data_IF_957135457535
#
_entry.id   IF_957135457535
#
_cell.length_a   1.000
_cell.length_b   1.000
_cell.length_c   1.000
_cell.angle_alpha   90.00
_cell.angle_beta   90.00
_cell.angle_gamma   90.00
#
_symmetry.space_group_name_H-M   'P 1'
#
loop_
_entity.id
_entity.type
_entity.pdbx_description
1 polymer ?
#
# COMPACT_ATOMS: atom_id res chain seq x y z
N UNK A 1 26.30 -12.70 -10.27
CA UNK A 1 24.95 -13.46 -9.97
C UNK A 1 23.88 -13.30 -8.79
N UNK A 2 24.50 -12.36 -7.93
CA UNK A 2 23.74 -11.83 -7.02
C UNK A 2 23.02 -10.89 -7.15
N UNK A 3 23.29 -9.97 -8.41
CA UNK A 3 22.25 -8.71 -8.56
C UNK A 3 21.24 -9.56 -10.03
N UNK A 4 21.29 -10.35 -10.04
CA UNK A 4 20.74 -11.22 -11.58
C UNK A 4 18.83 -11.06 -11.16
N UNK A 5 18.70 -11.61 -10.21
CA UNK A 5 16.96 -11.68 -9.60
C UNK A 5 16.77 -9.88 -9.68
N UNK A 6 16.84 -9.35 -9.07
CA UNK A 6 16.74 -7.97 -9.47
C UNK A 6 16.48 -7.22 -10.66
N UNK A 7 17.79 -7.80 -11.35
CA UNK A 7 17.71 -7.55 -12.91
C UNK A 7 16.04 -8.60 -13.83
N UNK A 8 16.15 -9.65 -13.21
CA UNK A 8 14.83 -10.30 -13.69
C UNK A 8 13.93 -9.23 -13.42
N UNK A 9 13.91 -9.15 -12.40
CA UNK A 9 12.31 -8.25 -11.58
C UNK A 9 12.61 -6.85 -12.19
N UNK A 10 13.67 -6.38 -12.85
CA UNK A 10 13.62 -5.36 -13.32
C UNK A 10 12.76 -5.43 -14.64
N UNK A 11 13.35 -6.41 -15.29
CA UNK A 11 12.82 -6.76 -16.86
C UNK A 11 11.56 -7.00 -16.80
N UNK A 12 11.23 -7.99 -16.00
CA UNK A 12 9.61 -8.79 -15.81
C UNK A 12 8.60 -6.88 -15.41
N UNK A 13 9.17 -6.26 -14.57
CA UNK A 13 8.45 -4.96 -14.17
C UNK A 13 8.26 -3.81 -15.34
N UNK A 14 9.39 -4.34 -15.88
CA UNK A 14 9.16 -3.21 -17.50
C UNK A 14 8.56 -4.28 -18.59
N UNK A 15 8.10 -5.19 -18.59
CA UNK A 15 7.74 -5.78 -19.37
C UNK A 15 6.05 -4.91 -19.33
N UNK A 16 5.89 -4.66 -20.86
CA UNK A 16 4.65 -4.07 -21.45
C UNK A 16 4.54 -2.68 -20.99
N UNK A 17 5.53 -1.77 -20.67
CA UNK A 17 5.63 -0.50 -20.45
C UNK A 17 5.19 0.49 -21.89
N UNK A 18 4.10 0.91 -21.66
CA UNK A 18 3.61 2.19 -22.64
C UNK A 18 4.02 3.73 -22.29
N UNK A 19 4.85 4.16 -22.89
CA UNK A 19 5.09 5.67 -22.72
C UNK A 19 4.58 6.62 -23.67
N UNK A 20 4.29 7.84 -23.47
CA UNK A 20 3.54 8.86 -24.33
C UNK A 20 4.32 9.73 -24.69
N UNK A 21 4.87 10.40 -25.62
CA UNK A 21 5.30 11.30 -26.77
C UNK A 21 5.03 12.72 -26.46
N UNK A 22 5.63 13.16 -26.87
CA UNK A 22 5.07 14.98 -26.58
C UNK A 22 3.90 15.41 -26.82
N UNK A 23 3.80 16.38 -25.73
CA UNK A 23 2.13 16.77 -25.19
C UNK A 23 1.38 15.64 -25.12
N UNK A 24 1.70 14.30 -25.12
CA UNK A 24 0.48 13.24 -24.85
C UNK A 24 0.34 12.87 -23.82
N UNK A 25 -0.36 12.70 -23.24
CA UNK A 25 -0.45 11.66 -21.59
C UNK A 25 -1.40 10.65 -21.54
N UNK A 26 -1.37 10.02 -20.90
CA UNK A 26 -2.64 8.87 -20.44
C UNK A 26 -3.68 9.86 -19.50
N UNK A 27 -4.96 10.25 -19.81
CA UNK A 27 -5.82 10.44 -19.12
C UNK A 27 -6.19 9.49 -18.09
N UNK A 28 -6.29 8.42 -18.12
CA UNK A 28 -6.53 6.91 -17.26
C UNK A 28 -5.65 6.55 -16.40
N UNK A 29 -4.48 7.45 -16.14
CA UNK A 29 -3.35 6.68 -15.42
C UNK A 29 -3.85 6.57 -13.93
N UNK A 30 -4.73 7.04 -13.53
CA UNK A 30 -5.75 6.33 -12.03
C UNK A 30 -6.50 5.50 -11.89
N UNK A 31 -6.42 4.53 -13.51
CA UNK A 31 -6.97 3.24 -13.56
C UNK A 31 -6.83 2.16 -12.81
N UNK A 32 -7.93 1.26 -12.38
CA UNK A 32 -7.44 0.39 -11.90
C UNK A 32 -6.40 -0.68 -11.79
N UNK A 33 -6.57 -0.78 -13.60
CA UNK A 33 -5.24 -1.34 -14.39
C UNK A 33 -3.64 -1.48 -13.89
N UNK A 34 -3.36 0.28 -13.99
CA UNK A 34 -2.31 0.58 -14.02
C UNK A 34 -1.87 0.95 -12.25
N UNK A 35 -2.63 1.01 -11.31
CA UNK A 35 -2.51 1.47 -10.03
C UNK A 35 -2.45 0.23 -9.37
N UNK A 36 -2.77 -1.03 -10.14
CA UNK A 36 -2.16 -2.32 -9.71
C UNK A 36 -1.04 -2.81 -9.26
N UNK A 37 -0.82 -2.37 -11.50
CA UNK A 37 0.76 -2.60 -11.65
C UNK A 37 1.74 -1.76 -10.57
N UNK A 38 1.38 -0.98 -10.53
CA UNK A 38 2.08 0.31 -9.46
C UNK A 38 2.54 -0.52 -8.35
N UNK A 39 1.51 -1.00 -7.39
CA UNK A 39 1.17 -1.44 -6.45
C UNK A 39 1.94 -2.85 -6.60
N UNK A 40 2.16 -3.61 -7.40
CA UNK A 40 2.37 -4.88 -7.55
C UNK A 40 4.15 -4.56 -7.75
N UNK A 41 4.41 -3.15 -8.31
CA UNK A 41 6.23 -3.15 -8.01
C UNK A 41 6.42 -3.11 -6.59
N UNK A 42 5.40 -2.00 -6.23
CA UNK A 42 5.56 -2.10 -4.85
C UNK A 42 5.78 -3.30 -3.67
N UNK A 43 4.99 -4.08 -3.92
CA UNK A 43 5.10 -5.69 -2.60
C UNK A 43 6.37 -6.12 -3.17
N UNK A 44 7.13 -6.07 -4.46
CA UNK A 44 8.15 -6.61 -4.34
C UNK A 44 9.46 -5.52 -3.70
N UNK A 45 9.29 -3.92 -3.84
CA UNK A 45 10.27 -3.48 -3.10
C UNK A 45 10.15 -3.86 -1.68
N UNK A 46 8.99 -4.24 -1.03
CA UNK A 46 8.92 -3.91 0.68
C UNK A 46 9.74 -5.71 0.86
N UNK A 47 9.38 -6.80 -0.15
CA UNK A 47 9.59 -8.04 0.07
C UNK A 47 11.32 -7.54 0.57
N UNK A 48 12.42 -6.78 -0.92
CA UNK A 48 13.42 -6.63 -0.55
C UNK A 48 13.82 -5.88 0.63
N UNK A 49 12.90 -4.86 0.88
CA UNK A 49 13.31 -3.85 2.32
C UNK A 49 13.61 -5.18 3.26
N UNK A 50 12.25 -5.79 3.69
CA UNK A 50 12.88 -6.80 4.95
C UNK A 50 13.54 -7.52 4.72
N UNK A 51 14.25 -8.32 3.60
CA UNK A 51 15.64 -8.78 3.54
C UNK A 51 16.35 -8.53 4.04
N UNK A 52 16.94 -7.12 4.03
CA UNK A 52 17.81 -6.56 3.94
C UNK A 52 18.11 -6.40 5.36
N UNK A 53 17.02 -6.64 6.60
CA UNK A 53 16.84 -6.81 7.97
C UNK A 53 17.05 -8.32 8.63
N UNK A 54 16.69 -9.37 7.62
CA UNK A 54 17.63 -10.38 7.88
C UNK A 54 19.10 -11.28 7.53
N UNK A 55 19.28 -10.49 6.49
CA UNK A 55 20.84 -11.24 5.46
C UNK A 55 21.64 -10.87 6.14
N UNK A 56 22.95 -11.79 6.56
CA UNK A 56 23.85 -11.49 6.74
C UNK A 56 25.18 -10.78 5.76
N UNK A 57 24.64 -10.15 4.88
CA UNK A 57 24.85 -9.38 4.00
C UNK A 57 24.39 -8.14 3.71
N UNK A 58 24.64 -7.44 4.67
CA UNK A 58 24.02 -5.85 4.73
C UNK A 58 24.81 -5.23 2.84
N UNK A 59 25.90 -5.78 2.49
CA UNK A 59 27.02 -4.89 1.56
C UNK A 59 26.15 -4.82 -0.06
N UNK A 60 25.08 -5.52 -0.49
CA UNK A 60 24.29 -5.02 -1.63
C UNK A 60 23.74 -3.81 -1.56
N UNK A 61 24.42 -3.24 -2.87
CA UNK A 61 24.27 -1.37 -3.38
C UNK A 61 22.61 -1.59 -3.41
N UNK A 62 22.23 -2.16 -4.42
CA UNK A 62 20.48 -2.03 -4.21
C UNK A 62 19.74 -2.21 -3.27
N UNK A 63 20.21 -3.06 -2.34
CA UNK A 63 19.44 -3.49 -0.79
C UNK A 63 19.58 -2.22 -0.05
N UNK A 64 20.55 -1.51 0.28
CA UNK A 64 20.73 -0.24 0.63
C UNK A 64 19.85 0.86 0.00
N UNK A 65 19.84 1.32 -1.23
CA UNK A 65 19.20 1.77 -2.22
C UNK A 65 17.33 1.80 -2.26
N UNK A 66 17.13 0.15 -1.74
CA UNK A 66 15.81 -0.46 -2.09
C UNK A 66 15.21 0.00 -0.50
N UNK A 67 16.42 -0.39 0.59
CA UNK A 67 15.89 -0.51 2.13
C UNK A 67 15.95 0.70 2.62
N UNK A 68 15.84 2.17 2.12
CA UNK A 68 15.49 3.41 2.61
C UNK A 68 13.98 4.04 1.97
N UNK A 69 13.56 2.61 0.96
CA UNK A 69 12.56 2.98 0.34
C UNK A 69 10.97 2.43 1.28
N UNK A 70 11.26 1.69 2.09
CA UNK A 70 10.02 1.12 2.61
C UNK A 70 9.18 1.45 3.33
N UNK A 71 9.28 2.52 3.63
CA UNK A 71 8.37 3.65 4.58
C UNK A 71 7.53 4.52 3.22
N UNK A 72 8.29 4.94 2.32
CA UNK A 72 7.86 5.67 1.08
C UNK A 72 6.47 4.57 -0.18
N UNK A 73 6.75 3.34 0.00
CA UNK A 73 6.15 2.20 -0.71
C UNK A 73 5.21 1.85 0.29
N UNK A 74 5.42 1.72 1.48
CA UNK A 74 3.65 1.68 2.14
C UNK A 74 2.99 3.07 2.06
N UNK A 75 3.46 4.33 2.07
CA UNK A 75 2.71 5.43 1.83
C UNK A 75 1.96 5.44 0.55
N UNK A 76 2.29 4.97 -0.37
CA UNK A 76 1.45 4.59 -1.31
C UNK A 76 0.11 3.56 -0.87
N UNK A 77 0.54 2.85 -0.56
CA UNK A 77 -0.75 2.08 -0.04
C UNK A 77 -2.01 2.63 0.82
N UNK A 78 -1.40 3.43 1.39
CA UNK A 78 -2.26 4.55 1.96
C UNK A 78 -2.73 5.50 1.27
N UNK A 79 -2.15 6.43 0.16
CA UNK A 79 -2.50 6.79 -1.12
C UNK A 79 -3.85 6.68 -2.05
N UNK A 80 -2.87 5.09 -2.46
CA UNK A 80 -4.13 5.09 -3.16
C UNK A 80 -5.40 4.30 -2.34
N UNK A 81 -5.22 3.57 -0.89
CA UNK A 81 -6.81 3.59 -0.42
C UNK A 81 -7.36 4.60 -0.16
N UNK A 82 -6.93 5.81 0.18
CA UNK A 82 -7.78 7.19 0.30
C UNK A 82 -8.49 7.46 -0.71
N UNK A 83 -7.64 7.94 -2.02
CA UNK A 83 -8.04 8.19 -2.95
C UNK A 83 -9.44 7.22 -3.77
N UNK A 84 -9.43 5.74 -3.38
CA UNK A 84 -9.56 4.88 -4.28
C UNK A 84 -11.25 4.83 -3.31
N UNK A 85 -10.96 5.33 -2.12
CA UNK A 85 -12.04 5.45 -0.81
C UNK A 85 -13.00 6.57 -1.66
N UNK A 86 -12.18 8.01 -1.89
CA UNK A 86 -12.87 9.10 -1.97
C UNK A 86 -13.87 8.81 -3.49
N UNK A 87 -13.25 8.24 -4.64
CA UNK A 87 -13.91 8.15 -5.79
C UNK A 87 -14.71 7.12 -5.77
N UNK A 88 -14.73 6.17 -4.45
CA UNK A 88 -16.09 5.65 -4.74
C UNK A 88 -17.20 5.92 -4.17
N UNK A 89 -16.82 7.14 -3.11
CA UNK A 89 -17.96 7.39 -2.17
C UNK A 89 -18.76 8.60 -3.29
N UNK A 90 -17.70 9.25 -3.94
CA UNK A 90 -18.22 9.81 -5.23
C UNK A 90 -19.25 9.38 -5.89
N UNK A 91 -19.26 8.48 -6.44
CA UNK A 91 -20.02 7.44 -7.45
C UNK A 91 -20.91 6.68 -6.66
N UNK A 92 -21.16 6.20 -5.21
CA UNK A 92 -21.76 5.66 -4.84
C UNK A 92 -22.61 6.33 -3.80
N UNK A 93 -22.13 7.20 -3.42
CA UNK A 93 -22.68 7.87 -2.24
C UNK A 93 -22.31 7.48 -0.54
N UNK A 94 -23.03 7.76 0.53
CA UNK A 94 -23.08 7.21 1.83
C UNK A 94 -23.07 5.74 2.28
N UNK A 95 -23.85 4.78 1.28
CA UNK A 95 -24.04 3.15 0.97
C UNK A 95 -22.56 2.56 0.93
N UNK A 96 -21.67 3.12 -0.09
CA UNK A 96 -19.79 3.11 0.46
C UNK A 96 -19.15 3.22 1.45
N UNK A 97 -19.24 4.38 1.99
CA UNK A 97 -19.35 4.46 3.26
C UNK A 97 -19.34 3.89 4.43
N UNK A 98 -20.84 3.46 4.57
CA UNK A 98 -21.36 2.16 5.45
C UNK A 98 -20.40 1.03 5.16
N UNK A 99 -19.88 0.54 3.81
CA UNK A 99 -18.97 -0.38 3.68
C UNK A 99 -18.10 -0.56 4.45
N UNK A 100 -17.23 0.76 4.50
CA UNK A 100 -15.86 0.39 5.28
C UNK A 100 -15.45 0.16 6.45
N UNK A 101 -16.55 -0.20 7.65
CA UNK A 101 -16.40 -0.63 8.62
C UNK A 101 -16.27 -2.15 8.61
N UNK A 102 -17.00 -2.45 7.99
CA UNK A 102 -17.07 -4.07 7.36
C UNK A 102 -15.56 -4.39 6.81
N UNK A 103 -15.00 -3.74 5.43
CA UNK A 103 -14.28 -3.78 5.12
C UNK A 103 -12.75 -4.00 6.72
N UNK A 104 -12.79 -3.30 7.20
CA UNK A 104 -11.55 -2.92 8.56
C UNK A 104 -11.87 -4.46 9.43
N UNK A 105 -13.35 -4.59 9.49
CA UNK A 105 -13.24 -5.73 10.39
C UNK A 105 -12.97 -7.25 9.41
N UNK A 106 -12.94 -7.00 8.39
CA UNK A 106 -12.32 -8.39 7.72
C UNK A 106 -10.62 -8.24 7.33
N UNK A 107 -10.28 -7.05 7.20
CA UNK A 107 -8.84 -7.23 7.58
C UNK A 107 -8.05 -7.13 8.85
N UNK A 108 -8.76 -7.03 10.00
CA UNK A 108 -8.86 -7.07 11.27
C UNK A 108 -8.82 -9.02 11.61
N UNK A 109 -9.68 -9.84 11.23
CA UNK A 109 -9.86 -10.83 11.38
C UNK A 109 -8.57 -11.73 10.56
N UNK A 110 -8.30 -10.98 9.36
CA UNK A 110 -7.19 -11.75 8.36
C UNK A 110 -6.14 -11.76 9.19
N UNK A 111 -5.90 -10.62 9.33
CA UNK A 111 -4.56 -10.27 10.72
C UNK A 111 -4.69 -11.37 11.44
N UNK A 112 -5.18 -11.60 12.76
CA UNK A 112 -5.60 -12.06 13.57
C UNK A 112 -5.06 -13.95 13.54
N UNK A 113 -5.58 -14.24 12.22
CA UNK A 113 -5.54 -15.58 11.32
C UNK A 113 -3.84 -15.71 11.19
N UNK A 114 -3.31 -14.17 10.61
CA UNK A 114 -1.63 -14.42 10.42
C UNK A 114 -0.94 -14.56 11.63
N UNK A 115 -1.41 -13.55 12.64
CA UNK A 115 -1.14 -13.60 14.05
C UNK A 115 -0.72 -15.04 14.87
N UNK A 116 -1.71 -15.77 14.32
CA UNK A 116 -1.77 -17.03 15.16
C UNK A 116 -1.41 -17.84 14.22
N UNK A 117 -0.95 -17.39 12.91
CA UNK A 117 0.09 -18.59 12.01
C UNK A 117 1.59 -18.23 12.77
N UNK A 118 2.29 -17.13 13.13
CA UNK A 118 3.25 -16.45 14.11
C UNK A 118 3.32 -16.89 14.82
N UNK A 119 2.33 -17.38 16.29
CA UNK A 119 2.15 -17.70 17.22
C UNK A 119 3.22 -19.30 16.77
N UNK A 120 2.39 -19.93 16.54
CA UNK A 120 2.32 -21.32 16.23
C UNK A 120 4.32 -21.86 15.42
N UNK A 121 4.24 -21.06 14.44
CA UNK A 121 5.69 -21.09 13.78
C UNK A 121 6.56 -20.72 15.25
N UNK A 122 6.41 -19.33 15.75
CA UNK A 122 7.05 -19.66 17.05
C UNK A 122 7.79 -20.78 18.52
N UNK A 123 6.30 -21.17 18.26
CA UNK A 123 6.56 -22.23 19.48
C UNK A 123 6.95 -23.83 18.57
N UNK A 124 6.28 -24.22 17.55
CA UNK A 124 6.74 -25.38 16.62
C UNK A 124 7.80 -25.18 16.59
N UNK A 125 7.86 -24.10 15.29
CA UNK A 125 9.32 -23.96 14.40
C UNK A 125 10.59 -23.60 14.91
N UNK A 126 9.84 -22.92 15.78
CA UNK A 126 11.42 -21.77 16.26
C UNK A 126 11.90 -21.98 17.75
N UNK A 127 10.77 -23.20 18.25
CA UNK A 127 11.08 -23.14 20.03
C UNK A 127 11.20 -22.24 20.57
N UNK A 128 10.47 -21.25 20.67
CA UNK A 128 10.56 -19.32 21.27
C UNK A 128 9.36 -19.93 22.65
N UNK A 129 9.88 -19.70 23.56
CA UNK A 129 8.60 -19.12 24.66
C UNK A 129 8.37 -17.90 24.56
N UNK A 130 6.70 -17.93 24.32
CA UNK A 130 6.01 -16.84 24.04
C UNK A 130 4.92 -17.04 24.96
N UNK A 131 4.99 -16.09 26.30
CA UNK A 131 4.37 -15.00 27.03
C UNK A 131 2.77 -15.40 26.89
N UNK A 132 1.76 -15.34 27.45
CA UNK A 132 0.70 -15.19 27.10
C UNK A 132 0.16 -14.09 27.49
N UNK A 133 0.56 -12.97 27.95
CA UNK A 133 0.46 -11.78 28.17
C UNK A 133 1.33 -11.12 26.54
N UNK A 134 2.29 -11.38 25.84
CA UNK A 134 3.04 -11.15 24.53
C UNK A 134 1.75 -11.24 23.34
N UNK A 135 1.41 -12.86 23.41
CA UNK A 135 0.10 -13.12 22.78
C UNK A 135 -0.70 -12.11 22.58
N UNK A 136 -1.90 -11.68 24.24
CA UNK A 136 -2.94 -10.94 23.94
C UNK A 136 -2.51 -9.97 23.77
N UNK A 137 -1.44 -8.89 23.68
CA UNK A 137 -0.85 -7.71 23.14
C UNK A 137 -1.01 -7.94 21.78
N UNK A 138 -0.28 -8.95 21.01
CA UNK A 138 -0.57 -8.79 19.98
C UNK A 138 -1.55 -9.04 19.32
N UNK A 139 -2.48 -9.54 19.73
CA UNK A 139 -3.70 -9.69 19.40
C UNK A 139 -4.51 -8.31 18.97
N UNK A 140 -4.17 -7.15 20.05
CA UNK A 140 -4.41 -5.81 19.74
C UNK A 140 -3.52 -5.24 19.31
N UNK A 141 -2.90 -5.65 18.00
CA UNK A 141 -1.54 -5.10 17.01
C UNK A 141 -0.59 -4.71 18.23
N UNK A 142 -0.33 -4.22 19.36
CA UNK A 142 0.49 -3.52 19.94
C UNK A 142 1.94 -4.04 20.10
N UNK A 143 1.92 -5.19 20.30
CA UNK A 143 3.27 -6.08 19.60
C UNK A 143 3.33 -6.77 18.45
N UNK A 144 4.14 -7.28 18.58
CA UNK A 144 4.70 -7.91 16.91
C UNK A 144 5.16 -9.47 17.74
N UNK A 145 5.01 -10.41 17.00
CA UNK A 145 5.87 -11.81 17.15
C UNK A 145 6.63 -12.15 15.78
N UNK A 146 6.74 -11.15 15.33
CA UNK A 146 7.86 -11.25 14.41
C UNK A 146 7.47 -10.38 12.76
N UNK A 147 5.80 -10.32 12.88
CA UNK A 147 5.03 -9.84 12.08
C UNK A 147 4.82 -8.41 12.05
N UNK A 148 4.65 -7.72 10.70
CA UNK A 148 4.38 -6.20 10.68
C UNK A 148 3.29 -5.54 10.78
N UNK A 149 2.93 -5.35 11.96
CA UNK A 149 1.70 -5.32 12.53
C UNK A 149 1.07 -3.91 12.32
N UNK A 150 2.12 -2.86 12.65
CA UNK A 150 1.63 -1.34 12.48
C UNK A 150 1.04 -1.01 11.16
N UNK A 151 1.54 -1.55 10.02
CA UNK A 151 0.60 -1.00 8.72
C UNK A 151 -0.66 -1.33 9.03
N UNK A 152 -1.03 -2.90 9.61
CA UNK A 152 -2.84 -3.72 9.45
C UNK A 152 -3.36 -2.67 10.19
N UNK A 153 -2.80 -2.11 10.81
CA UNK A 153 -3.18 -1.52 12.64
C UNK A 153 -3.84 0.01 12.06
N UNK A 154 -2.78 0.91 11.35
CA UNK A 154 -3.01 1.69 10.49
C UNK A 154 -4.19 1.62 9.73
N UNK A 155 -4.28 0.90 8.60
CA UNK A 155 -5.02 1.08 7.88
C UNK A 155 -7.09 0.60 8.30
N UNK A 156 -7.02 -0.42 9.32
CA UNK A 156 -8.02 -0.70 10.23
C UNK A 156 -8.35 0.65 10.81
N UNK A 157 -7.90 1.78 11.58
CA UNK A 157 -8.56 2.48 11.68
C UNK A 157 -8.70 3.45 10.74
N UNK A 158 -7.84 3.73 9.67
CA UNK A 158 -8.27 4.72 8.97
C UNK A 158 -9.41 4.16 7.98
N UNK A 159 -9.74 2.81 7.88
CA UNK A 159 -10.96 2.87 7.37
C UNK A 159 -11.96 3.42 8.36
N UNK A 160 -12.04 3.00 9.80
CA UNK A 160 -13.42 3.50 10.77
C UNK A 160 -13.37 4.93 10.90
N UNK A 161 -12.01 5.84 10.82
CA UNK A 161 -12.33 6.83 10.51
C UNK A 161 -12.84 7.90 9.09
N UNK A 162 -12.32 7.01 8.26
CA UNK A 162 -13.28 7.03 6.61
C UNK A 162 -14.94 6.94 7.02
N UNK A 163 -14.87 5.45 7.48
CA UNK A 163 -16.56 5.05 8.17
C UNK A 163 -16.97 6.29 8.99
N UNK A 164 -16.89 7.04 10.04
CA UNK A 164 -17.25 8.05 10.85
C UNK A 164 -17.55 9.15 10.16
N UNK A 165 -16.67 9.59 9.83
CA UNK A 165 -16.41 11.06 8.86
C UNK A 165 -17.57 11.16 7.85
N UNK A 166 -17.74 10.35 7.16
CA UNK A 166 -18.56 10.35 5.65
C UNK A 166 -20.26 9.48 6.52
N UNK A 167 -19.85 9.02 6.98
CA UNK A 167 -21.43 8.72 8.21
C UNK A 167 -21.87 9.82 8.83
N UNK A 168 -20.90 10.81 8.82
CA UNK A 168 -21.81 11.71 9.27
C UNK A 168 -22.57 12.63 8.99
N UNK A 169 -21.59 13.03 8.05
CA UNK A 169 -21.80 14.25 7.06
C UNK A 169 -22.66 13.88 5.63
N UNK A 170 -23.26 12.51 5.50
CA UNK A 170 -24.28 12.29 4.12
C UNK A 170 -23.53 12.53 3.10
N UNK A 171 -23.86 13.79 2.82
CA UNK A 171 -22.96 13.78 1.34
C UNK A 171 -22.48 14.80 1.15
N UNK A 172 -21.61 15.23 2.00
CA UNK A 172 -20.87 16.56 1.78
C UNK A 172 -19.49 15.96 2.23
N UNK A 173 -19.12 15.95 0.63
CA UNK A 173 -17.67 14.93 0.48
C UNK A 173 -16.36 15.91 1.41
N UNK A 174 -16.40 17.54 0.91
CA UNK A 174 -15.89 18.15 1.13
C UNK A 174 -15.61 18.03 2.86
N UNK A 175 -16.20 18.39 3.80
CA UNK A 175 -16.56 18.35 4.90
C UNK A 175 -16.19 16.92 5.64
N UNK A 176 -16.60 15.59 5.07
CA UNK A 176 -15.89 14.84 5.26
C UNK A 176 -14.18 14.28 5.24
N UNK A 177 -14.18 15.28 4.68
CA UNK A 177 -12.26 15.31 4.09
C UNK A 177 -11.70 15.98 5.32
N UNK A 178 -12.21 16.98 5.25
CA UNK A 178 -12.03 18.00 6.69
C UNK A 178 -12.07 16.95 8.18
N UNK A 179 -13.25 16.25 8.06
CA UNK A 179 -13.57 15.75 9.51
C UNK A 179 -12.30 14.58 9.42
N UNK A 180 -11.60 13.84 8.64
CA UNK A 180 -10.89 12.58 8.37
C UNK A 180 -9.54 13.10 9.15
N UNK A 181 -9.17 14.58 7.97
CA UNK A 181 -7.94 15.27 8.06
C UNK A 181 -7.64 15.29 9.75
N UNK A 182 -8.74 16.21 10.44
CA UNK A 182 -8.82 16.16 11.69
C UNK A 182 -8.62 15.09 12.30
N UNK A 183 -9.08 13.77 12.34
CA UNK A 183 -8.80 12.41 13.05
C UNK A 183 -7.45 11.83 12.75
N UNK A 184 -7.41 12.34 11.75
CA UNK A 184 -5.89 11.51 11.49
C UNK A 184 -4.67 12.44 11.85
N UNK A 185 -5.61 13.62 11.91
CA UNK A 185 -3.78 14.57 12.89
C UNK A 185 -3.87 14.09 14.30
N UNK A 186 -5.06 14.44 15.10
CA UNK A 186 -5.35 13.64 16.49
C UNK A 186 -4.64 12.40 16.39
N UNK A 187 -4.92 11.65 15.59
CA UNK A 187 -4.22 10.06 15.65
C UNK A 187 -2.47 10.53 15.60
N UNK A 188 -2.23 11.37 14.75
CA UNK A 188 -0.75 11.45 14.80
C UNK A 188 -0.29 12.03 16.36
N UNK A 189 -0.98 12.98 16.70
CA UNK A 189 -0.51 13.17 17.99
C UNK A 189 -0.52 12.28 19.30
N UNK A 190 -1.63 11.64 19.14
CA UNK A 190 -1.75 10.50 20.16
C UNK A 190 -0.36 9.43 20.19
N UNK A 191 -0.08 9.04 18.74
CA UNK A 191 0.57 8.49 18.34
C UNK A 191 2.44 8.40 18.38
N UNK A 192 2.57 9.93 18.24
CA UNK A 192 3.87 10.33 18.25
C UNK A 192 3.45 10.28 19.79
N UNK A 193 3.04 10.68 21.04
CA UNK A 193 3.06 10.97 22.47
C UNK A 193 3.53 9.58 23.41
N UNK A 194 2.85 8.48 22.71
CA UNK A 194 2.92 7.08 23.03
C UNK A 194 4.08 6.34 22.65
N UNK A 195 4.09 6.60 20.75
CA UNK A 195 5.33 5.61 20.40
C UNK A 195 6.44 6.06 20.11
N UNK A 196 6.61 7.64 19.74
CA UNK A 196 7.56 7.91 19.17
C UNK A 196 9.10 7.87 20.38
N UNK A 197 9.98 8.19 20.27
CA UNK A 197 10.79 7.67 19.00
C UNK A 197 10.75 6.44 18.61
N UNK A 198 10.33 5.60 19.41
CA UNK A 198 10.46 3.83 18.60
C UNK A 198 10.09 3.30 18.00
N UNK A 199 8.94 4.48 17.15
CA UNK A 199 8.10 3.89 16.24
C UNK A 199 7.71 4.98 15.09
N UNK A 200 8.95 5.43 14.61
CA UNK A 200 8.39 6.77 13.60
C UNK A 200 7.58 6.49 12.49
N UNK A 201 7.72 5.17 11.84
CA UNK A 201 7.29 4.85 11.01
C UNK A 201 5.78 4.68 10.96
N UNK A 202 5.56 4.59 11.91
CA UNK A 202 3.76 4.81 12.60
C UNK A 202 2.99 5.84 12.38
N UNK A 203 3.77 6.79 12.16
CA UNK A 203 3.31 8.54 12.45
C UNK A 203 4.19 9.23 10.57
N UNK A 204 4.86 8.96 10.40
CA UNK A 204 5.36 9.53 8.72
C UNK A 204 4.64 9.17 7.66
N UNK A 205 3.60 8.25 7.84
CA UNK A 205 2.87 7.74 6.96
C UNK A 205 1.34 7.90 6.68
N UNK A 206 1.03 9.28 7.87
CA UNK A 206 -0.16 9.25 8.17
C UNK A 206 -0.72 10.48 6.51
N UNK A 207 0.02 11.54 6.48
CA UNK A 207 -0.53 12.15 5.45
C UNK A 207 -0.34 11.96 4.61
N UNK A 208 0.24 10.58 3.23
CA UNK A 208 -0.08 10.01 2.87
C UNK A 208 -1.71 9.84 2.36
N UNK A 209 -2.19 9.67 3.50
CA UNK A 209 -3.76 9.04 3.34
C UNK A 209 -4.28 10.16 3.38
N UNK A 210 -4.15 11.40 3.85
CA UNK A 210 -4.79 12.94 3.60
C UNK A 210 -4.61 13.27 2.32
N UNK A 211 -3.34 13.41 1.77
CA UNK A 211 -3.24 13.95 0.62
C UNK A 211 -3.95 13.27 -0.39
N UNK A 212 -4.25 11.61 -0.56
CA UNK A 212 -4.90 10.75 -1.11
C UNK A 212 -6.04 11.16 -1.38
N UNK A 213 -7.35 11.91 -0.22
CA UNK A 213 -8.47 12.28 -0.29
C UNK A 213 -8.82 13.76 -1.20
N UNK A 214 -7.71 14.75 -1.17
CA UNK A 214 -7.54 15.90 -1.40
C UNK A 214 -6.98 16.06 -2.89
N UNK A 215 -6.12 14.73 -3.12
CA UNK A 215 -5.76 14.62 -4.55
C UNK A 215 -6.45 14.01 -5.42
N UNK A 216 -7.26 13.20 -4.84
CA UNK A 216 -9.25 13.06 -5.38
C UNK A 216 -10.04 14.13 -5.70
N UNK A 217 -10.01 15.39 -4.96
CA UNK A 217 -10.79 16.71 -4.97
C UNK A 217 -10.46 17.51 -6.53
N UNK A 218 -8.82 17.46 -6.10
CA UNK A 218 -8.33 18.90 -7.14
C UNK A 218 -7.62 17.78 -8.31
N UNK A 219 -7.78 16.75 -8.81
CA UNK A 219 -7.32 15.83 -9.45
C UNK A 219 -7.59 16.58 -10.82
N UNK A 220 -9.11 16.88 -11.27
CA UNK A 220 -9.61 17.65 -12.43
C UNK A 220 -8.84 18.98 -12.76
N UNK A 221 -8.76 19.74 -11.90
CA UNK A 221 -7.70 20.74 -12.31
C UNK A 221 -5.96 20.86 -12.58
N UNK A 222 -5.96 19.45 -11.75
CA UNK A 222 -4.35 18.97 -11.77
C UNK A 222 -4.25 18.90 -13.18
N UNK A 223 -5.23 18.23 -13.88
CA UNK A 223 -4.71 17.16 -14.98
C UNK A 223 -4.90 18.91 -16.10
N UNK A 224 -6.02 19.23 -15.81
CA UNK A 224 -5.97 20.64 -16.70
C UNK A 224 -4.84 21.52 -17.25
N UNK A 225 -3.82 21.42 -15.94
CA UNK A 225 -2.87 22.19 -16.51
C UNK A 225 -1.94 21.52 -16.32
N UNK A 226 -1.18 20.10 -15.85
CA UNK A 226 -0.12 19.16 -16.15
C UNK A 226 -0.51 18.91 -17.78
N UNK A 227 -1.46 18.23 -18.08
CA UNK A 227 -1.91 17.51 -19.07
C UNK A 227 -1.61 18.63 -20.88
N UNK A 228 -1.94 20.20 -20.34
CA UNK A 228 -1.96 21.24 -21.07
C UNK A 228 -0.92 20.83 -22.36
N UNK A 229 0.61 21.09 -22.06
CA UNK A 229 1.32 20.54 -22.49
C UNK A 229 2.51 19.88 -21.64
N UNK A 230 3.86 19.62 -22.48
CA UNK A 230 4.80 18.79 -21.50
C UNK A 230 5.52 19.97 -20.93
N UNK A 231 5.53 21.79 -21.20
CA UNK A 231 6.17 22.72 -20.71
C UNK A 231 5.64 22.16 -18.87
N UNK A 232 4.56 22.50 -18.80
CA UNK A 232 3.87 22.50 -17.09
C UNK A 232 4.32 21.29 -16.43
N UNK A 233 4.02 20.27 -17.37
CA UNK A 233 4.32 18.81 -16.52
C UNK A 233 5.16 18.89 -16.26
N UNK A 234 6.63 19.27 -17.25
CA UNK A 234 7.87 19.60 -16.29
C UNK A 234 8.11 20.26 -15.81
N UNK A 235 7.54 21.50 -15.58
CA UNK A 235 7.53 22.11 -14.73
C UNK A 235 7.35 21.96 -13.55
N UNK A 236 6.08 21.29 -12.88
CA UNK A 236 5.73 21.31 -12.23
C UNK A 236 6.32 19.76 -11.45
N UNK A 237 6.46 18.81 -12.48
CA UNK A 237 7.48 17.28 -12.12
C UNK A 237 8.86 17.93 -11.46
N UNK A 238 9.37 19.11 -12.10
CA UNK A 238 10.75 19.28 -11.56
C UNK A 238 10.30 20.08 -10.11
N UNK A 239 9.80 20.91 -10.01
CA UNK A 239 9.56 21.91 -8.36
C UNK A 239 8.82 20.09 -7.42
N UNK A 240 8.38 19.67 -7.79
CA UNK A 240 7.87 18.44 -7.20
C UNK A 240 8.93 17.36 -6.65
N UNK A 241 10.26 16.78 -8.16
CA UNK A 241 11.32 16.11 -7.27
C UNK A 241 12.48 17.51 -6.44
N UNK A 242 12.32 18.41 -6.66
CA UNK A 242 13.08 19.76 -5.70
C UNK A 242 12.94 19.78 -4.07
N UNK A 243 11.13 19.57 -3.94
CA UNK A 243 10.60 19.15 -2.86
C UNK A 243 10.89 18.14 -2.38
N UNK A 244 10.68 16.88 -2.82
CA UNK A 244 10.95 15.98 -2.44
C UNK A 244 12.63 15.56 -2.14
N UNK A 245 13.54 16.06 -3.01
CA UNK A 245 14.80 16.27 -2.81
C UNK A 245 15.28 16.45 -1.14
N UNK A 246 14.42 18.05 -1.55
CA UNK A 246 14.99 18.89 -0.08
C UNK A 246 14.18 18.39 1.54
N UNK A 247 12.87 17.88 1.47
CA UNK A 247 12.58 17.46 2.15
C UNK A 247 13.02 15.64 2.94
N UNK A 248 13.81 15.36 1.97
CA UNK A 248 14.41 13.87 2.36
C UNK A 248 15.83 14.27 2.80
N UNK A 249 16.14 15.09 2.99
CA UNK A 249 17.64 15.46 3.50
C UNK A 249 17.36 16.01 5.58
N UNK A 250 16.29 16.07 5.64
CA UNK A 250 15.94 17.16 6.75
C UNK A 250 15.28 16.07 7.29
N UNK A 251 16.10 15.52 8.76
CA UNK A 251 15.68 14.48 9.71
C UNK A 251 14.91 15.09 10.68
N UNK A 252 13.26 15.60 10.62
CA UNK A 252 12.84 15.68 11.42
C UNK A 252 11.30 15.34 11.05
N UNK A 253 10.53 14.31 11.80
CA UNK A 253 8.93 13.91 11.15
C UNK A 253 8.01 14.60 10.26
N UNK A 254 7.99 16.52 10.67
CA UNK A 254 7.53 16.88 9.09
C UNK A 254 7.77 16.75 8.01
N UNK A 255 9.34 17.01 8.02
CA UNK A 255 10.04 16.76 6.74
C UNK A 255 9.86 15.54 5.82
N UNK A 256 9.96 14.33 6.95
CA UNK A 256 10.04 12.74 6.68
C UNK A 256 8.57 12.36 5.88
N UNK A 257 7.70 12.55 6.63
CA UNK A 257 5.94 12.61 6.20
C UNK A 257 5.79 13.65 5.15
N UNK A 258 6.25 14.56 4.82
CA UNK A 258 6.47 15.54 3.55
C UNK A 258 6.74 14.62 2.35
N UNK A 259 8.13 14.19 2.59
CA UNK A 259 8.77 13.81 1.72
C UNK A 259 7.99 12.44 1.06
N UNK A 260 7.48 11.16 1.67
CA UNK A 260 6.87 10.26 1.56
C UNK A 260 5.40 11.17 0.91
N UNK A 261 4.79 12.11 1.54
CA UNK A 261 3.59 12.10 0.96
C UNK A 261 3.96 13.15 -0.63
N UNK A 262 5.19 13.31 -0.68
CA UNK A 262 5.80 14.24 -2.14
C UNK A 262 6.14 12.99 -2.89
N UNK A 263 6.61 11.86 -2.72
CA UNK A 263 7.05 10.81 -3.25
C UNK A 263 5.47 10.09 -3.90
N UNK A 264 4.52 10.28 -3.12
CA UNK A 264 3.61 9.42 -3.49
C UNK A 264 2.93 10.06 -4.92
N UNK A 265 2.96 11.39 -4.77
CA UNK A 265 2.74 12.92 -5.82
C UNK A 265 3.69 12.41 -7.18
N UNK A 266 4.73 12.23 -6.60
CA UNK A 266 5.55 11.87 -8.02
C UNK A 266 5.44 10.70 -8.92
N UNK A 267 5.27 9.69 -7.79
CA UNK A 267 4.64 8.14 -8.48
C UNK A 267 3.46 8.97 -9.24
N UNK A 268 2.41 9.22 -8.94
CA UNK A 268 1.04 10.01 -9.90
C UNK A 268 1.00 10.56 -10.70
N UNK A 269 2.60 11.23 -10.74
CA UNK A 269 2.79 12.06 -11.98
C UNK A 269 3.22 11.84 -12.78
N UNK A 270 4.43 10.60 -12.17
CA UNK A 270 4.98 9.86 -13.12
C UNK A 270 3.98 9.04 -14.39
N UNK A 271 2.94 8.66 -13.88
CA UNK A 271 2.34 7.73 -14.07
C UNK A 271 0.92 8.21 -16.00
N UNK A 272 1.43 9.52 -15.54
CA UNK A 272 0.55 10.25 -16.66
C UNK A 272 1.10 10.19 -18.07
N UNK A 273 2.50 10.15 -17.99
CA UNK A 273 3.35 9.90 -19.25
C UNK A 273 3.51 8.23 -19.54
N UNK A 274 3.50 7.35 -18.29
CA UNK A 274 3.95 5.98 -18.29
C UNK A 274 3.18 4.99 -17.26
N UNK A 275 2.31 4.23 -18.15
CA UNK A 275 1.31 2.81 -18.49
C UNK A 275 1.91 1.97 -17.87
N UNK A 276 1.32 1.18 -17.09
CA UNK A 276 2.07 -0.20 -16.75
C UNK A 276 0.79 -1.26 -16.88
N UNK A 277 1.06 -1.96 -18.09
CA UNK A 277 -0.10 -3.06 -18.37
C UNK A 277 0.62 -4.57 -18.01
N UNK A 278 0.42 -4.74 -16.79
CA UNK A 278 1.53 -6.34 -16.41
C UNK A 278 0.74 -7.34 -15.48
N UNK A 279 0.45 -8.46 -16.47
CA UNK A 279 -0.48 -9.63 -15.47
C UNK A 279 0.79 -9.67 -14.08
N UNK A 280 1.41 -10.07 -14.88
CA UNK A 280 2.82 -10.08 -13.02
C UNK A 280 2.35 -9.72 -11.82
N UNK A 281 2.07 -7.98 -12.24
CA UNK A 281 2.43 -6.68 -11.37
C UNK A 281 1.02 -6.98 -10.56
N UNK A 282 -0.21 -7.15 -11.63
CA UNK A 282 -1.61 -7.18 -10.99
C UNK A 282 -1.76 -8.31 -10.51
N UNK A 283 -1.36 -9.80 -10.54
CA UNK A 283 -0.95 -10.81 -9.60
C UNK A 283 -0.43 -10.82 -8.57
N UNK A 284 0.55 -10.15 -8.17
CA UNK A 284 1.41 -9.37 -7.50
C UNK A 284 0.43 -8.35 -6.49
N UNK A 285 -0.56 -7.42 -6.68
CA UNK A 285 -1.29 -7.02 -6.42
C UNK A 285 -2.10 -7.75 -5.32
N UNK A 286 -2.87 -8.10 -6.15
CA UNK A 286 -4.40 -9.29 -5.63
C UNK A 286 -3.38 -9.95 -3.86
N UNK A 287 -2.43 -10.29 -3.90
CA UNK A 287 -1.78 -10.98 -3.06
C UNK A 287 -1.35 -9.78 -2.26
N UNK A 288 -1.30 -8.83 -2.35
CA UNK A 288 -0.58 -7.13 -1.64
C UNK A 288 -0.25 -7.19 -0.06
N UNK A 289 -1.76 -7.52 0.55
CA UNK A 289 -1.96 -7.50 1.94
C UNK A 289 -1.29 -8.79 2.44
N UNK A 290 -1.98 -9.84 1.70
CA UNK A 290 -1.08 -11.11 2.54
C UNK A 290 0.49 -11.27 2.52
N UNK A 291 0.99 -10.97 1.26
CA UNK A 291 2.15 -11.13 1.28
C UNK A 291 2.99 -9.73 2.06
N UNK A 292 2.57 -8.65 2.04
CA UNK A 292 2.77 -7.46 3.41
C UNK A 292 3.29 -8.23 4.79
N UNK A 293 1.96 -8.90 5.00
CA UNK A 293 1.76 -9.87 6.47
C UNK A 293 3.02 -11.17 6.59
N UNK A 294 2.83 -11.90 5.17
CA UNK A 294 3.58 -13.08 5.51
C UNK A 294 4.97 -13.32 4.95
N UNK A 295 5.33 -12.15 4.16
CA UNK A 295 6.82 -12.20 4.21
C UNK A 295 7.76 -12.66 5.25
N UNK A 296 7.00 -12.14 6.45
CA UNK A 296 8.26 -11.95 7.74
C UNK A 296 7.93 -13.49 8.41
N UNK A 297 7.76 -13.96 7.61
CA UNK A 297 7.30 -15.35 8.67
C UNK A 297 8.33 -16.50 7.83
N UNK A 298 8.22 -16.42 6.66
CA UNK A 298 9.75 -16.79 5.55
C UNK A 298 10.53 -17.04 6.09
N UNK A 299 10.83 -15.62 6.07
CA UNK A 299 12.65 -14.81 6.22
C UNK A 299 12.86 -15.21 7.53
N UNK A 300 11.64 -15.68 8.98
CA UNK A 300 12.30 -15.38 10.16
C UNK A 300 12.72 -17.16 10.56
N UNK A 301 11.38 -18.22 9.59
CA UNK A 301 11.99 -19.37 10.15
C UNK A 301 13.44 -19.75 8.90
N UNK A 302 13.21 -19.05 7.97
CA UNK A 302 14.74 -19.44 6.79
C UNK A 302 16.32 -19.11 7.55
N UNK A 303 15.61 -17.88 8.31
CA UNK A 303 17.03 -16.81 8.71
C UNK A 303 17.89 -17.93 10.09
N UNK A 304 16.35 -18.32 11.29
CA UNK A 304 16.71 -18.85 12.15
C UNK A 304 16.75 -20.08 12.24
N UNK A 305 16.81 -21.09 11.35
CA UNK A 305 16.79 -22.44 11.13
C UNK A 305 18.02 -22.56 10.43
N UNK A 306 18.59 -21.54 9.69
CA UNK A 306 19.74 -21.47 9.33
C UNK A 306 19.45 -22.90 7.77
N UNK A 307 18.52 -22.63 7.31
CA UNK A 307 18.16 -22.99 6.17
C UNK A 307 19.00 -22.41 4.90
N UNK A 308 20.05 -22.88 4.90
CA UNK A 308 20.73 -22.51 3.32
C UNK A 308 20.84 -23.07 2.27
N UNK A 309 20.54 -22.65 1.10
CA UNK A 309 20.69 -23.23 -0.53
C UNK A 309 22.27 -22.54 -0.70
N UNK A 310 22.77 -23.73 -1.86
CA UNK A 310 23.57 -23.43 -2.07
C UNK A 310 24.38 -21.84 -2.98
N UNK A 311 23.52 -21.69 -3.37
CA UNK A 311 23.67 -19.80 -4.05
C UNK A 311 22.63 -19.00 -3.07
N UNK A 312 23.35 -17.49 -3.39
CA UNK A 312 22.08 -16.10 -2.88
C UNK A 312 21.19 -16.19 -4.11
N UNK A 313 21.21 -16.72 -5.07
CA UNK A 313 20.05 -16.79 -6.29
C UNK A 313 18.81 -17.74 -6.11
N UNK A 314 19.30 -18.87 -5.78
CA UNK A 314 18.70 -20.08 -5.30
C UNK A 314 17.84 -19.86 -3.90
N UNK A 315 18.41 -19.16 -3.15
CA UNK A 315 17.84 -18.46 -1.46
C UNK A 315 16.94 -17.78 -1.52
N UNK A 316 17.54 -16.52 -2.81
CA UNK A 316 16.38 -15.48 -2.50
C UNK A 316 14.94 -15.51 -3.39
N UNK A 317 15.22 -16.81 -4.27
CA UNK A 317 13.84 -17.47 -5.67
C UNK A 317 13.31 -18.61 -4.51
N UNK A 318 13.72 -19.17 -4.09
CA UNK A 318 13.37 -20.17 -2.47
C UNK A 318 12.43 -19.48 -1.66
N UNK A 319 12.78 -18.15 -1.28
CA UNK A 319 12.25 -17.13 -0.09
C UNK A 319 11.01 -16.53 -0.84
N UNK A 320 11.16 -15.94 -2.20
CA UNK A 320 10.42 -15.54 -2.69
C UNK A 320 9.01 -16.42 -3.16
N UNK A 321 9.25 -17.73 -3.79
CA UNK A 321 8.88 -18.54 -4.24
C UNK A 321 7.74 -19.19 -2.47
N UNK A 322 8.19 -19.21 -1.64
CA UNK A 322 7.26 -19.89 -0.59
C UNK A 322 6.48 -18.31 -0.13
N UNK A 323 7.19 -17.19 -0.07
CA UNK A 323 6.12 -16.20 0.83
C UNK A 323 4.81 -16.48 -0.32
N UNK A 324 4.69 -16.15 -2.04
CA UNK A 324 3.85 -16.36 -2.76
C UNK A 324 2.64 -17.50 -2.94
N UNK A 325 3.40 -18.53 -2.62
CA UNK A 325 2.93 -19.65 -2.54
C UNK A 325 1.79 -19.87 -0.91
N UNK A 326 2.29 -19.17 0.27
CA UNK A 326 2.33 -19.33 1.67
C UNK A 326 0.56 -17.88 1.42
N UNK A 327 1.36 -16.75 0.77
CA UNK A 327 0.03 -16.05 0.53
C UNK A 327 -1.00 -15.91 -0.29
N UNK A 328 -1.16 -17.13 -1.71
CA UNK A 328 -1.83 -17.04 -2.33
C UNK A 328 -3.07 -18.34 -1.67
N UNK A 329 -2.31 -19.16 -1.46
CA UNK A 329 -2.98 -20.48 -0.26
C UNK A 329 -3.86 -19.59 1.18
N UNK A 330 -3.34 -18.45 1.62
CA UNK A 330 -4.02 -18.01 2.39
C UNK A 330 -5.24 -16.95 2.31
N UNK A 331 -4.98 -16.43 1.07
CA UNK A 331 -5.90 -15.48 0.63
C UNK A 331 -6.94 -16.34 -0.32
N UNK A 332 -6.62 -17.53 -0.88
CA UNK A 332 -7.81 -18.56 -0.92
C UNK A 332 -9.00 -19.20 0.00
N UNK A 333 -8.05 -19.35 1.26
CA UNK A 333 -8.96 -19.67 2.34
C UNK A 333 -9.70 -18.71 2.86
N UNK A 334 -8.45 -17.49 3.31
CA UNK A 334 -9.24 -15.97 3.95
C UNK A 334 -10.46 -15.40 3.06
N UNK A 335 -10.37 -16.07 1.47
CA UNK A 335 -11.85 -15.47 1.06
C UNK A 335 -13.21 -16.02 1.36
N UNK A 336 -13.12 -17.08 1.64
CA UNK A 336 -14.17 -17.27 2.59
C UNK A 336 -14.87 -16.14 3.74
N UNK A 337 -13.89 -15.62 4.69
CA UNK A 337 -14.71 -14.56 5.39
C UNK A 337 -15.16 -13.31 4.64
N UNK A 338 -14.12 -13.26 3.40
CA UNK A 338 -14.87 -11.94 2.57
C UNK A 338 -16.66 -12.34 1.97
N UNK A 339 -16.80 -13.64 1.72
CA UNK A 339 -18.01 -14.59 1.42
C UNK A 339 -19.01 -14.00 2.68
N UNK A 340 -18.78 -14.65 3.72
CA UNK A 340 -19.51 -14.72 5.12
C UNK A 340 -20.46 -13.07 5.13
N UNK A 341 -19.12 -12.12 5.50
CA UNK A 341 -19.23 -10.79 6.02
C UNK A 341 -19.58 -9.58 4.74
N UNK A 342 -19.20 -10.09 3.92
CA UNK A 342 -19.77 -8.96 2.69
C UNK A 342 -21.25 -9.28 2.09
N UNK A 343 -21.67 -11.08 2.18
CA UNK A 343 -22.93 -11.27 1.86
C UNK A 343 -24.09 -10.62 3.01
N UNK A 344 -23.62 -10.81 3.94
CA UNK A 344 -24.61 -10.27 4.91
C UNK A 344 -25.38 -8.63 4.43
N UNK A 345 -24.42 -7.86 4.04
CA UNK A 345 -24.50 -6.76 3.77
C UNK A 345 -25.46 -6.18 2.60
N UNK A 346 -25.41 -7.16 1.70
CA UNK A 346 -26.25 -6.77 0.21
C UNK A 346 -25.59 -6.13 -0.58
N UNK A 347 -24.27 -5.58 -0.04
CA UNK A 347 -23.12 -4.83 -0.95
C UNK A 347 -22.72 -5.74 -1.99
N UNK A 348 -22.77 -6.83 -1.79
CA UNK A 348 -22.49 -7.91 -3.14
C UNK A 348 -23.91 -7.58 -4.26
N UNK A 349 -23.62 -6.82 -4.94
CA UNK A 349 -24.76 -6.96 -6.37
C UNK A 349 -23.43 -7.45 -7.15
N UNK A 350 -24.06 -8.18 -7.79
CA UNK A 350 -23.62 -9.39 -8.88
C UNK A 350 -22.57 -9.23 -9.71
N UNK A 351 -21.56 -8.43 -9.26
CA UNK A 351 -19.97 -8.21 -9.78
C UNK A 351 -18.96 -8.60 -8.97
N UNK A 352 -18.41 -10.39 -8.90
CA UNK A 352 -17.07 -10.88 -8.39
C UNK A 352 -16.36 -9.82 -8.91
N UNK A 353 -15.37 -9.14 -8.34
CA UNK A 353 -14.63 -8.30 -9.22
C UNK A 353 -15.17 -7.10 -9.63
N UNK A 354 -14.78 -5.82 -8.98
CA UNK A 354 -14.83 -4.76 -9.86
C UNK A 354 -14.28 -4.83 -11.28
N UNK A 355 -15.43 -5.23 -12.34
CA UNK A 355 -14.97 -5.05 -13.81
C UNK A 355 -15.63 -3.61 -13.57
N UNK A 356 -15.30 -2.71 -13.66
CA UNK A 356 -15.60 -1.48 -14.06
C UNK A 356 -15.90 -1.99 -15.57
N UNK A 357 -17.02 -2.14 -16.13
CA UNK A 357 -17.49 -1.67 -17.55
C UNK A 357 -16.88 -0.61 -17.67
N UNK A 358 -16.21 -0.58 -18.83
CA UNK A 358 -14.96 0.76 -19.84
C UNK A 358 -16.26 1.77 -20.66
N UNK A 359 -17.69 0.98 -20.80
CA UNK A 359 -18.42 1.51 -21.63
C UNK A 359 -19.62 2.96 -21.03
N UNK A 360 -18.93 3.58 -19.90
CA UNK A 360 -19.64 4.97 -19.60
C UNK A 360 -18.77 5.59 -19.44
N UNK A 361 -17.41 5.92 -20.08
CA UNK A 361 -16.99 6.93 -20.55
C UNK A 361 -18.37 7.83 -21.49
N UNK A 362 -18.89 8.42 -20.73
CA UNK A 362 -19.86 9.62 -21.52
C UNK A 362 -18.73 10.47 -21.74
N UNK A 363 -18.81 10.47 -23.55
CA UNK A 363 -18.36 11.81 -24.22
C UNK A 363 -18.78 13.18 -23.69
N UNK A 364 -18.01 13.64 -22.92
CA UNK A 364 -18.65 14.82 -22.65
C UNK A 364 -18.02 16.11 -23.84
N UNK A 365 -17.97 15.72 -25.26
CA UNK A 365 -18.26 16.04 -26.47
C UNK A 365 -19.30 16.65 -27.43
N UNK A 366 -19.84 17.65 -27.74
CA UNK A 366 -21.18 18.51 -28.03
C UNK A 366 -22.03 18.56 -27.13
N UNK A 367 -22.25 19.96 -26.32
CA UNK A 367 -22.76 20.69 -26.66
C UNK A 367 -22.85 22.23 -26.01
N UNK A 368 -22.32 22.97 -27.74
CA UNK A 368 -22.26 24.77 -27.95
C UNK A 368 -21.12 25.34 -26.27
#
# INVERSE_FOLDING_TARGET
MRDLFFIIFCFLSAFDIKVKGVDNFFPDYMDLENTNCIKGIFVWLIIFCHKRSYGKNKNYKYLKIIGNLGQKVVSMFLFYSSFGICESIKKKGNNYAKTLKNKAFIIFLKTQIIILMFLLANIFILQKKITLQRYILSIILKLSLGNSNWFAFTIIIFYFYAYFSFSLVKNNIFLGIIIISLLCFLHEKFVFYYYYPKKVYAVDTILCFVIGFYYSIIKIHLDKIMMKNDIFYFLILSITILIFYESSKINNLFFISLSNAIFSLLVVFISMKIKLKNDFLKFLNTHSYSIYLLQRLVMMIVYQKRIFIHSDFSQIFFEFSSIFCIASLFDKYASYLDKIFLKKTNIISKNNYIHIDNKNYISYNDKK
#
